data_IF_615193738184
#
_entry.id   IF_615193738184
#
_cell.length_a   1.000
_cell.length_b   1.000
_cell.length_c   1.000
_cell.angle_alpha   90.00
_cell.angle_beta   90.00
_cell.angle_gamma   90.00
#
_symmetry.space_group_name_H-M   'P 1'
#
loop_
_entity.id
_entity.type
_entity.pdbx_description
1 polymer ?
#
# COMPACT_ATOMS: atom_id res chain seq x y z
N UNK A 1 -3.43 -16.44 21.87
CA UNK A 1 -4.76 -15.90 21.78
C UNK A 1 -5.39 -17.31 20.69
N UNK A 2 -6.39 -17.66 21.62
CA UNK A 2 -6.70 -18.64 21.01
C UNK A 2 -8.12 -18.43 20.05
N UNK A 3 -8.19 -19.59 19.07
CA UNK A 3 -9.56 -18.97 18.07
C UNK A 3 -9.99 -20.64 17.40
N UNK A 4 -11.48 -20.84 17.54
CA UNK A 4 -11.54 -22.16 17.00
C UNK A 4 -12.21 -22.56 15.56
N UNK A 5 -11.86 -21.43 15.08
CA UNK A 5 -11.96 -21.18 13.26
C UNK A 5 -13.77 -21.37 12.81
N UNK A 6 -14.61 -21.70 13.85
CA UNK A 6 -16.04 -21.28 14.13
C UNK A 6 -17.18 -19.73 14.27
N UNK A 7 -15.83 -19.01 14.35
CA UNK A 7 -16.11 -17.57 14.66
C UNK A 7 -16.82 -17.04 13.66
N UNK A 8 -17.86 -16.22 13.98
CA UNK A 8 -18.88 -15.68 12.97
C UNK A 8 -18.30 -14.34 12.48
N UNK A 9 -17.68 -14.24 11.19
CA UNK A 9 -17.45 -13.12 10.56
C UNK A 9 -18.02 -12.16 10.49
N UNK A 10 -17.34 -10.68 10.95
CA UNK A 10 -18.01 -9.17 10.45
C UNK A 10 -17.13 -8.78 9.33
N UNK A 11 -17.83 -7.72 9.38
CA UNK A 11 -17.15 -6.27 8.45
C UNK A 11 -17.09 -5.55 9.53
N UNK A 12 -15.32 -4.78 8.99
CA UNK A 12 -14.86 -3.85 10.02
C UNK A 12 -16.02 -2.62 9.36
N UNK A 13 -15.72 -1.86 10.94
CA UNK A 13 -16.71 -0.58 11.23
C UNK A 13 -15.62 0.80 10.14
N UNK A 14 -16.05 1.01 9.28
CA UNK A 14 -15.87 2.61 8.25
C UNK A 14 -14.50 3.20 8.90
N UNK A 15 -15.08 3.41 10.27
CA UNK A 15 -14.09 4.42 11.20
C UNK A 15 -12.80 3.77 11.99
N UNK A 16 -13.09 2.65 12.21
CA UNK A 16 -11.67 1.69 12.74
C UNK A 16 -10.86 1.29 11.18
N UNK A 17 -11.09 2.01 10.20
CA UNK A 17 -10.01 1.71 8.95
C UNK A 17 -9.36 2.58 8.98
N UNK A 18 -9.01 3.70 10.07
CA UNK A 18 -8.37 5.14 10.13
C UNK A 18 -8.02 5.51 11.50
N UNK A 19 -7.10 4.31 12.25
CA UNK A 19 -6.37 4.72 12.89
C UNK A 19 -5.28 5.77 12.53
N UNK A 20 -5.06 6.36 13.09
CA UNK A 20 -3.35 7.43 13.49
C UNK A 20 -2.61 6.87 13.92
N UNK A 21 -2.32 6.14 13.43
CA UNK A 21 -0.43 5.21 13.95
C UNK A 21 0.46 6.43 13.63
N UNK A 22 0.99 6.59 14.99
CA UNK A 22 2.42 7.62 14.64
C UNK A 22 3.53 6.49 13.62
N UNK A 23 3.14 5.32 13.57
CA UNK A 23 4.33 4.49 12.88
C UNK A 23 3.62 4.24 11.23
N UNK A 24 4.33 3.96 10.11
CA UNK A 24 3.77 3.73 8.69
C UNK A 24 4.04 2.55 8.51
N UNK A 25 3.40 2.24 8.10
CA UNK A 25 3.34 0.90 7.78
C UNK A 25 3.74 0.34 6.34
N UNK A 26 4.38 -0.50 5.88
CA UNK A 26 4.99 -0.35 4.42
C UNK A 26 5.39 -2.59 4.54
N UNK A 27 4.83 -3.03 3.55
CA UNK A 27 5.01 -4.56 2.98
C UNK A 27 6.37 -4.68 2.26
N UNK A 28 7.08 -4.68 2.38
CA UNK A 28 8.26 -5.28 0.98
C UNK A 28 8.47 -7.25 0.76
N UNK A 29 7.65 -6.58 -0.44
CA UNK A 29 7.18 -8.00 -1.19
C UNK A 29 8.38 -8.40 -2.17
N UNK A 30 8.58 -9.75 -2.71
CA UNK A 30 9.10 -10.19 -2.97
C UNK A 30 9.19 -9.51 -4.65
N UNK A 31 10.63 -9.01 -4.61
CA UNK A 31 10.69 -8.43 -5.89
C UNK A 31 10.74 -6.82 -5.65
N UNK A 32 10.99 -6.26 -4.56
CA UNK A 32 11.14 -5.08 -3.47
C UNK A 32 12.41 -4.89 -2.93
N UNK A 33 13.30 -4.52 -3.80
CA UNK A 33 14.73 -4.18 -2.95
C UNK A 33 14.83 -3.31 -1.93
N UNK A 34 15.69 -3.80 -0.98
CA UNK A 34 15.63 -3.01 0.36
C UNK A 34 16.01 -1.45 0.16
N UNK A 35 16.66 -1.08 -1.08
CA UNK A 35 17.25 0.28 -1.27
C UNK A 35 16.01 1.08 -1.86
N UNK A 36 15.23 0.26 -1.83
CA UNK A 36 14.09 1.31 -2.94
C UNK A 36 13.38 1.82 -1.21
N UNK A 37 12.95 3.38 -1.22
CA UNK A 37 11.99 4.03 -0.36
C UNK A 37 10.70 4.05 -0.74
N UNK A 38 10.02 3.82 0.58
CA UNK A 38 8.53 4.02 0.47
C UNK A 38 8.20 5.53 0.67
N UNK A 39 6.37 5.62 -0.76
CA UNK A 39 6.26 6.48 -1.12
C UNK A 39 4.71 6.49 -0.12
N UNK A 40 4.59 7.45 0.81
CA UNK A 40 3.48 7.66 1.71
C UNK A 40 2.74 9.15 1.02
N UNK A 41 1.10 8.55 0.93
CA UNK A 41 0.24 9.51 0.90
C UNK A 41 -0.30 9.55 1.85
N UNK A 42 -0.90 10.96 2.01
CA UNK A 42 -1.40 11.59 3.28
C UNK A 42 -2.80 11.64 3.30
N UNK A 43 -3.42 11.52 1.81
CA UNK A 43 -5.04 11.39 1.41
C UNK A 43 -5.23 9.86 2.00
N UNK A 44 -4.60 8.71 1.87
CA UNK A 44 -4.20 7.50 1.82
C UNK A 44 -4.26 6.65 2.85
N UNK A 45 -3.54 7.48 3.70
CA UNK A 45 -2.54 7.30 5.12
C UNK A 45 -1.73 5.68 5.25
N UNK A 46 -1.30 6.28 3.79
CA UNK A 46 -0.46 4.94 3.64
C UNK A 46 0.40 5.02 2.52
N UNK A 47 1.54 3.54 2.61
CA UNK A 47 2.47 3.70 1.75
C UNK A 47 2.29 2.68 0.61
N UNK A 48 1.60 3.99 -0.59
CA UNK A 48 1.20 3.72 -1.93
C UNK A 48 2.20 2.93 -2.89
N UNK A 49 3.41 3.55 -2.83
CA UNK A 49 4.46 2.75 -4.07
C UNK A 49 5.73 2.81 -3.30
N UNK A 50 6.74 2.56 -4.12
CA UNK A 50 8.31 2.46 -4.02
C UNK A 50 9.12 3.36 -4.75
N UNK A 51 9.99 4.26 -4.76
CA UNK A 51 11.10 4.56 -5.17
C UNK A 51 12.65 3.73 -5.54
N UNK A 52 13.03 3.25 -6.85
CA UNK A 52 14.54 3.72 -7.02
C UNK A 52 15.09 4.48 -7.63
N UNK A 53 15.90 4.96 -6.95
CA UNK A 53 16.68 6.16 -7.44
C UNK A 53 18.07 5.57 -7.65
N UNK A 54 18.58 5.84 -9.32
CA UNK A 54 19.93 5.52 -9.86
C UNK A 54 20.25 6.09 -10.77
N UNK A 55 21.51 6.83 -10.45
CA UNK A 55 22.17 7.88 -11.16
C UNK A 55 21.33 9.05 -11.80
N UNK A 56 20.53 9.23 -11.01
CA UNK A 56 19.93 10.91 -11.26
C UNK A 56 17.98 10.76 -11.78
N UNK A 57 18.18 8.82 -11.87
CA UNK A 57 16.87 8.61 -12.52
C UNK A 57 16.37 8.21 -11.42
N UNK A 58 14.66 8.24 -11.23
CA UNK A 58 13.84 7.79 -10.21
C UNK A 58 12.87 6.74 -10.97
N UNK A 59 12.95 5.48 -10.72
CA UNK A 59 11.97 4.73 -11.22
C UNK A 59 10.87 4.20 -10.04
N UNK A 60 9.19 4.81 -10.15
CA UNK A 60 8.63 4.26 -9.36
C UNK A 60 7.37 3.34 -9.87
N UNK A 61 7.45 2.81 -8.49
CA UNK A 61 6.40 1.36 -8.71
C UNK A 61 5.18 1.36 -7.43
N UNK A 62 4.62 0.81 -7.97
CA UNK A 62 3.32 0.31 -7.24
C UNK A 62 3.60 -0.32 -5.81
N UNK A 63 2.87 -0.58 -5.04
CA UNK A 63 2.86 -1.27 -3.46
C UNK A 63 3.03 -2.90 -4.19
N UNK A 64 2.62 -3.31 -5.18
CA UNK A 64 3.13 -4.51 -5.38
C UNK A 64 4.51 -4.96 -6.22
N UNK A 65 5.16 -3.70 -6.35
CA UNK A 65 6.51 -3.48 -6.78
C UNK A 65 6.33 -3.51 -8.73
N UNK A 66 5.10 -3.12 -9.14
CA UNK A 66 5.05 -2.85 -10.47
C UNK A 66 5.34 -1.67 -11.32
N UNK A 67 6.06 -1.28 -12.16
CA UNK A 67 6.26 -0.21 -12.72
C UNK A 67 5.06 0.87 -12.85
N UNK A 68 5.58 2.04 -12.92
CA UNK A 68 4.39 3.15 -12.90
C UNK A 68 4.99 3.99 -13.82
N UNK A 69 6.38 4.45 -13.22
CA UNK A 69 6.25 5.91 -14.11
C UNK A 69 8.10 5.64 -13.53
N UNK A 70 8.81 6.43 -14.97
CA UNK A 70 10.40 7.03 -14.70
C UNK A 70 10.41 8.61 -14.82
N UNK A 71 11.13 9.16 -13.92
CA UNK A 71 11.02 10.27 -14.17
C UNK A 71 12.98 10.99 -14.05
N UNK A 72 13.39 11.63 -14.27
CA UNK A 72 14.40 12.16 -14.65
C UNK A 72 15.11 13.34 -14.04
N UNK A 73 15.77 13.55 -13.22
CA UNK A 73 16.26 14.74 -12.33
C UNK A 73 16.50 15.92 -13.41
N UNK A 74 16.36 16.93 -13.32
CA UNK A 74 16.37 18.14 -14.44
C UNK A 74 17.60 18.28 -14.25
N UNK A 75 18.51 18.14 -16.21
CA UNK A 75 19.53 19.11 -15.88
C UNK A 75 19.25 20.44 -15.43
N UNK A 76 20.21 20.87 -15.13
CA UNK A 76 20.27 22.42 -14.89
C UNK A 76 19.26 23.46 -16.20
N UNK A 77 18.48 24.35 -15.60
CA UNK A 77 17.38 24.54 -16.60
C UNK A 77 17.03 24.55 -17.81
N UNK A 78 15.62 23.68 -17.18
CA UNK A 78 14.17 23.31 -18.40
C UNK A 78 13.22 23.73 -17.69
N UNK A 79 12.24 24.57 -18.75
CA UNK A 79 11.38 25.07 -18.56
C UNK A 79 9.84 24.09 -18.37
N UNK A 80 9.52 24.76 -17.07
CA UNK A 80 8.36 23.28 -16.99
C UNK A 80 7.13 23.20 -17.88
N UNK A 81 7.13 22.28 -18.67
CA UNK A 81 6.11 21.99 -19.44
C UNK A 81 6.00 20.37 -18.49
N UNK A 82 4.72 20.82 -17.96
CA UNK A 82 3.85 19.96 -17.15
C UNK A 82 2.98 18.89 -18.17
N UNK A 83 3.09 17.58 -17.41
CA UNK A 83 2.75 16.80 -18.07
C UNK A 83 2.71 15.58 -19.31
N UNK A 84 2.84 14.20 -19.08
CA UNK A 84 3.14 13.27 -19.82
C UNK A 84 2.18 12.19 -19.01
N UNK A 85 0.93 11.75 -19.00
CA UNK A 85 0.52 10.91 -18.01
C UNK A 85 0.38 9.25 -19.16
N UNK A 86 0.98 8.47 -18.58
CA UNK A 86 1.21 7.23 -18.95
C UNK A 86 0.46 6.26 -18.05
N UNK A 87 -0.92 5.97 -18.38
CA UNK A 87 -1.41 5.10 -17.51
C UNK A 87 -1.35 3.52 -18.47
N UNK A 88 -1.03 2.42 -17.77
CA UNK A 88 -0.61 1.15 -17.73
C UNK A 88 -1.89 0.23 -17.00
N UNK A 89 -3.32 0.20 -17.86
CA UNK A 89 -4.04 -1.00 -17.68
C UNK A 89 -4.21 -1.97 -18.86
N UNK A 90 -3.57 -2.91 -18.29
CA UNK A 90 -3.79 -4.12 -19.30
C UNK A 90 -3.24 -4.85 -20.36
N UNK A 91 -2.16 -5.67 -20.53
CA UNK A 91 -1.76 -5.90 -21.96
C UNK A 91 -2.94 -6.07 -22.22
N UNK A 92 -3.22 -5.20 -23.53
CA UNK A 92 -3.32 -5.35 -25.21
C UNK A 92 -3.56 -4.15 -25.46
N UNK A 93 -2.54 -3.83 -26.89
CA UNK A 93 -3.03 -2.42 -28.16
C UNK A 93 -2.88 -1.04 -27.18
N UNK A 94 -1.35 -0.08 -27.18
CA UNK A 94 -1.37 1.06 -26.86
C UNK A 94 -1.96 2.04 -28.23
N UNK A 95 -2.94 2.76 -27.86
CA UNK A 95 -3.31 3.42 -28.88
C UNK A 95 -3.77 4.95 -28.33
N UNK A 96 -2.30 5.63 -29.09
CA UNK A 96 -2.51 7.22 -29.29
C UNK A 96 -3.71 7.67 -28.29
N UNK A 97 -3.30 8.50 -27.13
CA UNK A 97 -4.43 9.82 -27.10
C UNK A 97 -3.19 10.53 -26.88
N UNK A 98 -3.06 11.40 -28.23
CA UNK A 98 -2.80 13.23 -28.62
C UNK A 98 -4.10 13.18 -28.95
N UNK A 99 -4.76 14.36 -28.35
CA UNK A 99 -6.26 15.39 -28.89
C UNK A 99 -6.65 16.56 -28.44
N UNK A 100 -5.54 17.23 -28.51
CA UNK A 100 -6.21 18.93 -28.24
C UNK A 100 -5.91 19.77 -27.03
N UNK A 101 -5.27 20.47 -27.12
CA UNK A 101 -5.88 22.01 -26.26
C UNK A 101 -6.97 22.63 -25.97
N UNK A 102 -7.00 23.01 -25.34
CA UNK A 102 -8.30 23.50 -24.97
C UNK A 102 -8.17 24.10 -23.23
N UNK A 103 -8.50 25.37 -22.75
CA UNK A 103 -8.50 25.87 -22.06
C UNK A 103 -9.49 24.45 -20.11
N UNK A 104 -8.88 24.15 -19.52
CA UNK A 104 -9.64 24.01 -18.18
C UNK A 104 -8.61 24.50 -17.54
N UNK A 105 -8.43 25.68 -17.19
CA UNK A 105 -7.71 26.18 -15.65
C UNK A 105 -8.91 26.63 -14.84
N UNK A 106 -8.64 26.86 -13.78
CA UNK A 106 -9.30 26.89 -12.49
C UNK A 106 -11.22 26.39 -11.98
N UNK A 107 -11.11 24.98 -11.82
CA UNK A 107 -11.79 24.05 -11.17
C UNK A 107 -11.44 22.87 -10.29
N UNK A 108 -10.09 22.92 -9.76
CA UNK A 108 -9.34 21.88 -9.31
C UNK A 108 -8.48 22.46 -7.84
N UNK A 109 -8.88 23.67 -7.19
CA UNK A 109 -8.11 23.77 -6.38
C UNK A 109 -9.14 23.66 -5.36
N UNK A 110 -8.93 22.16 -4.37
CA UNK A 110 -8.93 21.70 -2.98
C UNK A 110 -8.75 20.37 -3.06
N UNK A 111 -7.71 20.21 -1.78
CA UNK A 111 -7.26 18.78 -1.89
C UNK A 111 -6.14 18.39 -2.29
N UNK A 112 -5.04 18.91 -3.25
CA UNK A 112 -3.38 18.63 -3.08
C UNK A 112 -3.17 18.13 -2.42
N UNK A 113 -3.58 16.30 -1.98
CA UNK A 113 -2.95 15.54 -1.16
C UNK A 113 -1.49 15.84 -0.75
N UNK A 114 -0.44 16.03 0.58
CA UNK A 114 0.76 15.96 0.01
C UNK A 114 1.54 14.64 -0.04
N UNK A 115 2.03 14.02 -0.90
CA UNK A 115 2.93 12.59 -0.39
C UNK A 115 4.56 13.19 -0.40
N UNK A 116 4.90 12.08 0.59
CA UNK A 116 6.48 12.29 1.22
C UNK A 116 6.89 10.88 0.56
N UNK A 117 8.46 11.03 0.34
CA UNK A 117 8.97 10.10 0.24
C UNK A 117 9.54 9.85 1.32
N UNK A 118 9.65 8.54 2.21
CA UNK A 118 9.79 8.45 3.83
C UNK A 118 11.53 8.02 3.40
N UNK A 119 12.59 9.15 4.04
CA UNK A 119 13.78 9.07 4.66
C UNK A 119 14.50 9.70 3.65
N UNK A 120 13.89 10.35 2.32
CA UNK A 120 14.43 11.54 1.67
C UNK A 120 13.92 12.48 1.67
N UNK A 121 14.85 13.46 2.40
CA UNK A 121 14.05 14.98 2.55
C UNK A 121 14.04 15.69 1.29
N UNK A 122 12.93 16.35 1.23
CA UNK A 122 12.59 17.06 -0.45
C UNK A 122 12.62 16.36 -1.40
N UNK A 123 12.54 15.00 -1.54
CA UNK A 123 12.53 14.63 -3.19
C UNK A 123 11.00 14.47 -3.03
N UNK A 124 10.52 15.68 -4.10
CA UNK A 124 9.45 15.37 -5.02
C UNK A 124 9.03 14.14 -5.64
N UNK A 125 8.06 13.73 -6.31
CA UNK A 125 7.29 12.44 -7.24
C UNK A 125 6.32 13.85 -8.02
N UNK A 126 6.45 13.47 -9.18
CA UNK A 126 5.64 14.24 -10.62
C UNK A 126 3.85 14.11 -9.97
N UNK A 127 3.16 14.58 -10.12
CA UNK A 127 1.73 14.69 -10.31
C UNK A 127 1.05 13.66 -10.80
N UNK A 128 1.21 13.54 -11.76
CA UNK A 128 0.98 12.35 -12.73
C UNK A 128 1.84 10.59 -12.13
N UNK A 129 3.06 10.59 -11.50
CA UNK A 129 3.20 9.62 -11.27
C UNK A 129 2.08 9.15 -9.69
N UNK A 130 2.17 10.31 -8.89
CA UNK A 130 1.41 10.32 -7.39
C UNK A 130 -0.40 9.68 -8.03
N UNK A 131 -0.80 10.35 -9.34
CA UNK A 131 -2.44 10.10 -9.52
C UNK A 131 -1.98 8.33 -10.34
N UNK A 132 -0.67 8.09 -10.38
CA UNK A 132 -0.62 6.44 -10.96
C UNK A 132 -0.94 5.90 -9.93
N UNK A 133 0.28 6.21 -8.75
CA UNK A 133 0.33 5.49 -7.62
C UNK A 133 -1.21 5.37 -7.04
N UNK A 134 -1.74 6.24 -6.77
CA UNK A 134 -3.27 6.37 -5.53
C UNK A 134 -4.52 5.33 -6.60
N UNK A 135 -4.21 5.41 -7.95
CA UNK A 135 -5.29 4.81 -8.92
C UNK A 135 -4.73 2.92 -8.78
N UNK A 136 -3.50 2.83 -8.27
CA UNK A 136 -2.92 1.67 -8.39
C UNK A 136 -3.56 0.87 -6.86
N UNK A 137 -3.25 2.09 -6.37
CA UNK A 137 -3.81 1.60 -4.84
C UNK A 137 -4.87 0.97 -4.40
N UNK A 138 -5.93 1.97 -5.23
CA UNK A 138 -7.29 2.19 -4.83
C UNK A 138 -7.71 0.77 -5.80
N UNK A 139 -7.20 0.24 -6.63
CA UNK A 139 -7.68 -1.01 -7.09
C UNK A 139 -7.41 -1.94 -6.72
N UNK A 140 -6.10 -2.09 -5.71
CA UNK A 140 -5.56 -2.77 -5.08
C UNK A 140 -6.97 -2.75 -3.53
N UNK A 141 -7.32 -1.96 -3.10
CA UNK A 141 -7.89 -1.71 -1.52
C UNK A 141 -9.38 -2.38 -2.12
N UNK A 142 -9.61 -2.16 -3.46
CA UNK A 142 -11.28 -2.54 -3.84
C UNK A 142 -11.30 -4.24 -3.64
N UNK A 143 -9.96 -4.69 -3.81
CA UNK A 143 -10.24 -6.33 -3.94
C UNK A 143 -10.31 -6.90 -2.04
N UNK A 144 -10.52 -5.96 -1.49
CA UNK A 144 -10.13 -6.52 -0.38
C UNK A 144 -11.03 -7.36 0.35
N UNK A 145 -11.39 -8.01 0.11
CA UNK A 145 -13.01 -8.67 0.83
C UNK A 145 -12.32 -9.28 2.01
N UNK A 146 -12.45 -8.66 2.95
CA UNK A 146 -12.02 -9.27 4.41
C UNK A 146 -13.45 -9.22 5.54
N UNK A 147 -13.64 -10.19 5.87
CA UNK A 147 -13.91 -10.48 7.57
C UNK A 147 -13.09 -10.69 8.71
N UNK A 148 -13.62 -10.27 10.02
CA UNK A 148 -12.63 -10.38 11.34
C UNK A 148 -14.07 -11.20 12.43
N UNK A 149 -13.13 -11.74 13.17
CA UNK A 149 -13.80 -12.49 14.15
C UNK A 149 -14.53 -10.72 14.90
N UNK A 150 -15.26 -11.15 15.95
CA UNK A 150 -15.62 -10.22 16.89
C UNK A 150 -14.06 -9.67 17.58
N UNK A 151 -12.94 -10.35 18.10
CA UNK A 151 -11.69 -10.19 18.82
C UNK A 151 -10.88 -9.76 17.80
N UNK A 152 -10.82 -10.05 16.64
CA UNK A 152 -9.92 -9.60 15.56
C UNK A 152 -10.39 -8.12 15.10
N UNK A 153 -11.75 -7.89 15.25
CA UNK A 153 -12.37 -6.32 14.68
C UNK A 153 -12.02 -5.98 16.17
N UNK A 154 -11.74 -6.35 17.30
CA UNK A 154 -11.69 -5.32 18.81
C UNK A 154 -10.09 -4.87 18.52
N UNK A 155 -8.99 -6.09 17.93
CA UNK A 155 -7.89 -5.46 18.30
C UNK A 155 -7.39 -4.55 16.86
N UNK A 156 -8.18 -4.65 16.18
CA UNK A 156 -8.36 -3.51 15.04
C UNK A 156 -8.19 -2.08 15.46
N UNK A 157 -8.83 -1.71 16.66
CA UNK A 157 -9.57 -0.91 17.44
C UNK A 157 -8.64 -0.32 18.73
N UNK A 158 -7.36 -1.06 18.23
CA UNK A 158 -6.05 -1.20 19.67
C UNK A 158 -5.16 -0.47 18.78
N UNK A 159 -4.78 0.63 19.13
CA UNK A 159 -3.16 1.23 17.93
C UNK A 159 -2.24 0.83 18.48
N UNK A 160 -1.60 -0.18 19.82
CA UNK A 160 -0.97 -1.03 19.68
C UNK A 160 -0.81 -2.40 19.14
N UNK A 161 -2.24 -2.57 18.68
CA UNK A 161 -2.45 -3.72 17.84
C UNK A 161 -3.40 -3.52 16.04
N UNK A 162 -3.01 -2.60 15.72
CA UNK A 162 -3.65 -2.38 14.60
C UNK A 162 -2.89 -2.78 13.30
N UNK A 163 -3.12 -3.40 12.61
CA UNK A 163 -2.54 -3.30 11.46
C UNK A 163 -3.88 -3.28 10.36
N UNK A 164 -2.96 -2.04 9.29
CA UNK A 164 -3.75 -1.96 7.88
C UNK A 164 -4.45 -2.68 7.29
N UNK A 165 -5.38 -3.17 6.63
CA UNK A 165 -6.28 -4.02 5.68
C UNK A 165 -5.41 -4.21 4.62
N UNK A 166 -4.92 -3.42 3.67
CA UNK A 166 -4.48 -3.31 2.82
C UNK A 166 -2.85 -4.11 3.27
N UNK A 167 -2.43 -4.07 3.97
CA UNK A 167 -1.06 -4.78 4.96
C UNK A 167 -1.62 -6.34 4.89
N UNK A 168 -2.74 -6.72 5.77
CA UNK A 168 -3.22 -7.96 5.73
C UNK A 168 -3.28 -9.00 4.38
N UNK A 169 -4.08 -7.89 3.12
CA UNK A 169 -4.38 -8.16 2.01
C UNK A 169 -2.83 -8.58 1.36
N UNK A 170 -2.04 -7.76 1.40
CA UNK A 170 -0.66 -8.30 0.73
C UNK A 170 -0.10 -9.67 1.73
N UNK A 171 -0.02 -9.53 3.08
CA UNK A 171 0.43 -10.83 3.51
C UNK A 171 -0.22 -12.15 3.12
N UNK A 172 -2.02 -11.89 2.55
CA UNK A 172 -2.72 -13.01 2.47
C UNK A 172 -2.28 -13.38 0.96
N UNK A 173 -1.97 -12.49 0.20
CA UNK A 173 -1.63 -12.83 -1.37
C UNK A 173 -0.21 -13.46 -1.94
N UNK A 174 0.96 -12.37 -0.95
CA UNK A 174 2.15 -12.74 -1.40
C UNK A 174 3.03 -13.43 0.11
N UNK A 175 2.53 -13.37 1.21
CA UNK A 175 2.81 -14.14 1.94
C UNK A 175 2.95 -15.94 1.99
N UNK A 176 4.48 -15.96 2.82
CA UNK A 176 4.39 -17.31 2.85
C UNK A 176 2.84 -18.33 3.67
N UNK A 177 3.04 -19.16 2.64
CA UNK A 177 1.24 -20.19 3.43
C UNK A 177 2.28 -21.06 3.92
N UNK A 178 1.74 -21.22 5.56
CA UNK A 178 1.81 -22.28 6.24
C UNK A 178 0.58 -23.20 7.20
N UNK A 179 0.64 -24.32 7.85
CA UNK A 179 -0.40 -24.88 8.34
C UNK A 179 -1.08 -23.95 10.05
N UNK A 180 -2.12 -23.66 10.07
CA UNK A 180 -2.52 -23.34 11.18
C UNK A 180 -1.96 -23.73 12.16
N UNK A 181 -1.11 -22.84 13.20
CA UNK A 181 -0.99 -23.78 14.10
C UNK A 181 -2.27 -24.05 15.21
N UNK A 182 -3.06 -23.82 15.30
CA UNK A 182 -4.63 -24.13 16.14
C UNK A 182 -4.95 -25.41 15.18
N UNK A 183 -4.92 -25.99 14.39
CA UNK A 183 -5.74 -27.01 13.67
C UNK A 183 -7.20 -26.34 13.02
N UNK A 184 -7.54 -25.25 13.02
CA UNK A 184 -8.84 -24.90 12.70
C UNK A 184 -9.06 -24.91 10.93
N UNK A 185 -10.87 -25.77 11.04
CA UNK A 185 -10.67 -26.34 9.74
C UNK A 185 -10.87 -25.30 8.40
N UNK A 186 -10.17 -25.55 7.51
CA UNK A 186 -9.79 -24.08 6.55
C UNK A 186 -9.55 -23.17 6.41
N UNK A 187 -8.29 -22.85 8.25
CA UNK A 187 -7.68 -22.28 7.94
C UNK A 187 -6.44 -21.93 7.93
N UNK A 188 -5.83 -21.12 7.22
CA UNK A 188 -4.80 -20.80 6.52
C UNK A 188 -3.34 -19.90 7.62
N UNK A 189 -2.27 -20.20 7.81
CA UNK A 189 -1.53 -19.33 8.08
C UNK A 189 -0.67 -18.32 7.32
N UNK A 190 -0.37 -17.05 7.02
CA UNK A 190 0.53 -16.33 5.87
C UNK A 190 1.04 -15.51 6.89
N UNK A 191 2.53 -15.37 6.39
CA UNK A 191 3.95 -14.79 6.98
C UNK A 191 4.39 -14.03 6.28
N UNK A 192 4.43 -12.60 6.60
CA UNK A 192 4.97 -11.45 5.36
C UNK A 192 6.02 -10.61 6.57
N UNK A 193 6.98 -10.10 5.63
CA UNK A 193 8.08 -9.21 6.31
C UNK A 193 7.69 -8.07 6.24
N UNK A 194 6.98 -7.06 7.22
CA UNK A 194 6.56 -5.71 7.29
C UNK A 194 8.00 -4.98 8.01
N UNK A 195 7.71 -3.60 7.19
CA UNK A 195 8.32 -2.44 7.81
C UNK A 195 7.51 -1.12 8.78
N UNK A 196 7.76 -0.56 9.97
CA UNK A 196 7.58 0.40 10.72
C UNK A 196 8.08 1.05 10.68
N UNK A 197 7.56 2.37 9.47
CA UNK A 197 8.88 3.50 9.40
C UNK A 197 8.29 4.83 10.77
N UNK A 198 9.59 5.14 11.21
CA UNK A 198 8.85 6.44 12.01
C UNK A 198 8.81 7.57 11.67
N UNK A 199 8.28 8.62 11.88
CA UNK A 199 8.49 10.14 11.33
C UNK A 199 9.80 10.28 10.38
N UNK A 200 10.88 9.91 11.39
CA UNK A 200 12.20 10.05 10.85
C UNK A 200 12.53 9.68 9.36
N UNK A 201 12.03 8.15 9.55
CA UNK A 201 12.16 7.54 8.57
C UNK A 201 13.02 6.06 8.62
N UNK A 202 13.05 5.92 10.12
CA UNK A 202 13.52 4.98 10.39
C UNK A 202 12.74 3.38 10.31
N UNK A 203 13.02 2.73 9.64
CA UNK A 203 12.51 1.00 9.67
C UNK A 203 13.05 0.16 11.06
N UNK A 204 11.57 -0.40 11.50
CA UNK A 204 11.69 -1.21 12.09
C UNK A 204 11.28 -2.66 11.26
N UNK A 205 11.98 -3.43 11.41
CA UNK A 205 11.00 -4.72 10.59
C UNK A 205 10.17 -5.81 11.62
N UNK A 206 9.38 -6.26 10.78
CA UNK A 206 8.29 -7.23 11.66
C UNK A 206 8.35 -8.36 10.86
N UNK A 207 7.68 -9.61 11.53
CA UNK A 207 6.98 -10.48 11.14
C UNK A 207 5.57 -10.52 11.31
N UNK A 208 4.80 -10.24 10.21
CA UNK A 208 3.25 -10.00 10.87
C UNK A 208 2.92 -11.71 10.04
N UNK A 209 2.24 -12.37 11.54
CA UNK A 209 1.37 -13.47 10.84
C UNK A 209 0.09 -12.93 10.88
N UNK A 210 -0.55 -13.74 9.79
CA UNK A 210 -2.47 -13.73 9.76
C UNK A 210 -2.82 -15.37 9.79
N UNK A 211 -3.87 -15.49 10.29
CA UNK A 211 -4.56 -16.28 9.82
C UNK A 211 -5.71 -16.12 9.89
N UNK A 212 -6.44 -16.82 8.38
CA UNK A 212 -7.44 -16.63 7.79
C UNK A 212 -8.29 -18.08 7.65
N UNK A 213 -9.53 -18.03 7.77
CA UNK A 213 -10.67 -18.94 7.34
C UNK A 213 -10.61 -18.78 5.53
N UNK A 214 -10.56 -19.62 5.38
CA UNK A 214 -9.97 -19.60 3.22
C UNK A 214 -11.60 -19.58 3.30
N UNK A 215 -12.49 -20.65 3.39
CA UNK A 215 -14.02 -20.41 2.81
C UNK A 215 -14.68 -19.28 3.10
N UNK A 216 -14.49 -18.33 3.67
CA UNK A 216 -15.29 -16.90 3.95
C UNK A 216 -14.33 -15.80 4.00
N UNK A 217 -13.26 -15.81 3.92
CA UNK A 217 -11.81 -15.01 4.22
C UNK A 217 -12.18 -14.49 5.49
N UNK A 218 -12.14 -14.52 6.42
CA UNK A 218 -12.39 -14.15 7.62
C UNK A 218 -11.11 -14.42 8.72
N UNK A 219 -10.60 -12.83 8.71
CA UNK A 219 -9.26 -13.03 9.66
C UNK A 219 -9.74 -13.50 11.33
N UNK A 220 -8.74 -14.55 11.86
CA UNK A 220 -9.28 -15.86 13.01
C UNK A 220 -8.11 -15.00 13.63
N UNK A 221 -7.03 -14.78 13.06
CA UNK A 221 -5.70 -14.06 14.28
C UNK A 221 -5.02 -12.89 13.27
N UNK A 222 -4.36 -12.05 14.15
CA UNK A 222 -3.03 -11.46 13.32
C UNK A 222 -2.42 -10.95 14.43
N UNK A 223 -0.60 -10.84 14.29
CA UNK A 223 0.25 -10.65 15.03
C UNK A 223 1.59 -9.91 14.71
N UNK A 224 1.71 -9.03 14.89
CA UNK A 224 3.23 -8.44 14.25
C UNK A 224 4.35 -8.54 15.33
N UNK A 225 6.10 -9.29 15.43
CA UNK A 225 6.37 -9.60 16.06
C UNK A 225 7.86 -9.51 15.69
#
# INVERSE_FOLDING_TARGET
MTYNGTEVGVELDADVQHHESDEIFAARLPGVSESWKPVFDEQSNAVIGWIDERAGVKTIYDIEGKFVSIEEKPLENVYVVEDIILLFVGITEIRWILRGGGEVAAAAGRQVGRSAVIGLAAARISRSALVGLRVAFRTLTQRQIFRFTGTTAAHMAEAGRYVPTHILYLAVRYGRRVADPQGAKGAMKFLLEIEKYDKQGNAKKYMLEVVMRMDDWTVLHFLYK
#
